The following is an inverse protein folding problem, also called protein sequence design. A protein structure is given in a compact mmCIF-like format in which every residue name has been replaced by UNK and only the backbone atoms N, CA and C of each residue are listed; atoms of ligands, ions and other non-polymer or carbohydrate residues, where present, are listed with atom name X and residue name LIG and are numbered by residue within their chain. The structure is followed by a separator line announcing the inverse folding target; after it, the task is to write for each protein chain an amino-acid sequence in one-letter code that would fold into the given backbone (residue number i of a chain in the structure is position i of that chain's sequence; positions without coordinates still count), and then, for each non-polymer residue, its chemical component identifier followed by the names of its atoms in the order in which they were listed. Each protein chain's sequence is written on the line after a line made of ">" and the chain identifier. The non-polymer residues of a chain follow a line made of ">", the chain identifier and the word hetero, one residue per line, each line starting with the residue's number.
data_IF_592607786491
#
_entry.id   IF_592607786491
#
_cell.length_a   1.000
_cell.length_b   1.000
_cell.length_c   1.000
_cell.angle_alpha   90.00
_cell.angle_beta   90.00
_cell.angle_gamma   90.00
#
_symmetry.space_group_name_H-M   'P 1'
#
loop_
_entity.id
_entity.type
_entity.pdbx_description
1 polymer ?
#
# COMPACT_ATOMS: atom_id res chain seq x y z
N UNK A 1 -33.71 -5.05 6.58
CA UNK A 1 -33.15 -5.82 5.48
C UNK A 1 -32.35 -4.95 5.17
N UNK A 2 -30.86 -4.51 5.37
CA UNK A 2 -30.02 -3.66 4.66
C UNK A 2 -29.34 -4.29 3.14
N UNK A 3 -29.52 -4.08 2.18
CA UNK A 3 -29.23 -4.96 1.01
C UNK A 3 -27.58 -5.13 0.91
N UNK A 4 -27.15 -6.30 1.42
CA UNK A 4 -25.33 -6.95 1.27
C UNK A 4 -24.94 -7.17 -0.36
N UNK A 5 -25.34 -6.39 -1.36
CA UNK A 5 -25.57 -6.62 -2.53
C UNK A 5 -24.67 -5.15 -3.17
N UNK A 6 -24.40 -4.09 -2.01
CA UNK A 6 -23.88 -3.03 -2.77
C UNK A 6 -22.17 -2.93 -2.48
N UNK A 7 -21.94 -3.95 -1.52
CA UNK A 7 -20.46 -4.21 -1.03
C UNK A 7 -20.00 -4.91 -2.40
N UNK A 8 -20.44 -6.06 -3.49
CA UNK A 8 -20.01 -6.44 -4.62
C UNK A 8 -19.72 -5.07 -5.12
N UNK A 9 -20.87 -4.78 -5.94
CA UNK A 9 -20.65 -3.46 -6.65
C UNK A 9 -20.00 -2.43 -6.94
N UNK A 10 -19.50 -2.20 -5.73
CA UNK A 10 -17.97 -1.16 -5.27
C UNK A 10 -17.09 -1.66 -5.49
N UNK A 11 -16.78 -2.88 -5.32
CA UNK A 11 -15.38 -3.74 -5.34
C UNK A 11 -15.53 -3.70 -7.21
N UNK A 12 -16.15 -4.04 -8.11
CA UNK A 12 -16.12 -4.36 -9.29
C UNK A 12 -15.82 -3.15 -9.61
N UNK A 13 -16.81 -2.36 -9.31
CA UNK A 13 -16.61 -0.89 -10.03
C UNK A 13 -15.28 0.09 -9.74
N UNK A 14 -14.53 -0.22 -8.59
CA UNK A 14 -13.43 0.29 -8.60
C UNK A 14 -12.00 -0.55 -9.28
N UNK A 15 -12.64 -1.62 -9.46
CA UNK A 15 -11.67 -2.47 -10.90
C UNK A 15 -11.80 -1.94 -12.10
N UNK A 16 -13.07 -2.00 -12.58
CA UNK A 16 -13.32 -1.41 -13.86
C UNK A 16 -12.92 0.13 -14.28
N UNK A 17 -12.86 1.11 -13.53
CA UNK A 17 -13.16 2.54 -14.23
C UNK A 17 -11.77 2.70 -14.14
N UNK A 18 -10.22 2.04 -13.55
CA UNK A 18 -8.68 2.44 -13.85
C UNK A 18 -7.80 1.77 -15.04
N UNK A 19 -9.04 1.06 -15.88
CA UNK A 19 -8.16 0.48 -17.13
C UNK A 19 -7.80 1.77 -18.01
N UNK A 20 -7.38 2.56 -18.42
CA UNK A 20 -7.37 3.65 -19.08
C UNK A 20 -6.16 4.44 -19.08
N UNK A 21 -5.54 4.39 -17.90
CA UNK A 21 -4.12 5.61 -17.79
C UNK A 21 -3.34 4.33 -17.86
N UNK A 22 -2.63 4.60 -18.58
CA UNK A 22 -0.93 4.49 -19.35
C UNK A 22 0.26 5.10 -18.22
N UNK A 23 0.72 4.32 -18.48
CA UNK A 23 2.38 4.62 -18.13
C UNK A 23 3.19 4.59 -17.11
N UNK A 24 3.82 4.00 -16.61
CA UNK A 24 5.04 3.28 -15.41
C UNK A 24 5.24 3.54 -14.49
N UNK A 25 5.25 3.12 -13.85
CA UNK A 25 6.25 2.78 -12.16
C UNK A 25 5.80 1.62 -11.95
N UNK A 26 6.35 0.22 -12.49
CA UNK A 26 6.97 -1.06 -11.92
C UNK A 26 7.65 -0.94 -11.40
N UNK A 27 7.77 -1.25 -9.59
CA UNK A 27 8.91 -1.44 -9.03
C UNK A 27 10.18 -2.14 -9.70
N UNK A 28 10.89 -1.70 -9.84
CA UNK A 28 12.52 -2.45 -10.45
C UNK A 28 12.00 -3.79 -10.72
N UNK A 29 11.13 -4.74 -11.12
CA UNK A 29 10.93 -5.89 -11.48
C UNK A 29 11.11 -6.35 -13.16
N UNK A 30 11.97 -5.69 -13.91
CA UNK A 30 12.50 -6.25 -15.13
C UNK A 30 13.41 -7.46 -15.13
N UNK A 31 13.71 -8.24 -13.99
CA UNK A 31 13.94 -9.33 -14.25
C UNK A 31 13.79 -9.86 -15.55
N UNK A 32 14.73 -10.76 -16.82
CA UNK A 32 14.56 -11.38 -17.38
C UNK A 32 14.02 -12.73 -16.48
N UNK A 33 12.54 -13.17 -16.68
CA UNK A 33 12.14 -14.69 -16.00
C UNK A 33 12.42 -15.62 -16.62
N UNK A 34 13.32 -15.63 -18.13
CA UNK A 34 13.72 -17.00 -18.60
C UNK A 34 14.73 -17.67 -18.17
N UNK A 35 15.53 -17.10 -16.80
CA UNK A 35 17.02 -17.86 -16.95
C UNK A 35 17.29 -17.86 -15.42
N UNK A 36 16.32 -17.50 -14.52
CA UNK A 36 16.06 -19.06 -13.45
C UNK A 36 15.25 -18.02 -11.95
N UNK A 37 15.55 -18.48 -10.97
CA UNK A 37 14.89 -18.00 -9.55
C UNK A 37 15.15 -16.33 -9.39
N UNK A 38 14.19 -15.72 -9.23
CA UNK A 38 14.48 -13.79 -8.68
C UNK A 38 14.49 -13.89 -7.31
N UNK A 39 14.93 -12.99 -6.36
CA UNK A 39 14.64 -12.89 -4.78
C UNK A 39 14.61 -11.78 -4.97
N UNK A 40 13.29 -10.78 -5.32
CA UNK A 40 12.99 -9.38 -5.33
C UNK A 40 12.43 -9.60 -3.52
N UNK A 41 12.66 -7.68 -3.18
CA UNK A 41 12.01 -7.67 -1.50
C UNK A 41 11.75 -6.33 -2.08
N UNK A 42 10.76 -6.00 -1.04
CA UNK A 42 10.44 -4.51 -0.90
C UNK A 42 10.44 -4.06 0.07
N UNK A 43 10.44 -2.68 0.36
CA UNK A 43 10.14 -2.18 1.84
C UNK A 43 9.22 -0.65 1.50
N UNK A 44 8.72 -0.37 2.47
CA UNK A 44 8.00 0.84 2.83
C UNK A 44 7.89 1.56 4.53
N UNK A 45 8.22 2.96 4.51
CA UNK A 45 7.87 3.75 5.62
C UNK A 45 6.94 4.65 5.66
N UNK A 46 6.17 4.80 6.27
CA UNK A 46 5.76 6.53 6.29
C UNK A 46 5.57 6.45 8.26
N UNK A 47 5.35 8.04 8.37
CA UNK A 47 5.90 8.12 9.49
C UNK A 47 4.96 10.10 9.35
N UNK A 48 3.78 10.07 10.08
CA UNK A 48 2.99 11.32 9.69
C UNK A 48 1.47 11.27 10.96
N UNK A 49 1.00 11.99 11.22
CA UNK A 49 -0.21 12.61 12.11
C UNK A 49 -1.02 11.80 10.84
N UNK A 50 -2.03 10.99 10.55
CA UNK A 50 -1.94 10.19 9.40
C UNK A 50 -3.96 10.09 9.86
N UNK A 51 -4.20 10.69 11.00
CA UNK A 51 -5.65 10.32 11.20
C UNK A 51 -6.35 11.80 12.16
N UNK A 52 -6.97 12.45 11.39
CA UNK A 52 -7.42 13.55 12.31
C UNK A 52 -8.31 13.37 13.38
N UNK A 53 -9.13 12.84 13.40
CA UNK A 53 -10.08 12.22 14.17
C UNK A 53 -8.87 12.04 15.57
N UNK A 54 -8.68 11.04 15.35
CA UNK A 54 -6.97 10.87 16.52
C UNK A 54 -6.29 12.25 16.58
N UNK A 55 -6.62 13.24 17.01
CA UNK A 55 -5.77 14.56 17.49
C UNK A 55 -4.65 14.11 18.07
N UNK A 56 -3.30 14.78 17.39
CA UNK A 56 -1.76 14.18 17.91
C UNK A 56 -0.95 13.43 17.74
N UNK A 57 -1.94 12.13 17.55
CA UNK A 57 -1.41 11.11 17.18
C UNK A 57 -0.30 10.80 15.89
N UNK A 58 0.83 10.57 16.40
CA UNK A 58 1.68 10.35 15.08
C UNK A 58 2.09 8.86 15.14
N UNK A 59 1.38 8.38 13.73
CA UNK A 59 2.06 7.39 13.36
C UNK A 59 3.68 6.41 12.57
N UNK A 60 4.18 5.96 13.17
CA UNK A 60 4.93 5.23 12.27
C UNK A 60 4.81 3.44 11.53
N UNK A 61 4.31 3.77 10.55
CA UNK A 61 3.90 2.48 9.59
C UNK A 61 5.25 1.88 8.83
N UNK A 62 5.46 0.58 8.85
CA UNK A 62 6.55 0.10 8.11
C UNK A 62 5.72 -1.37 7.66
N UNK A 63 6.84 -1.79 6.39
CA UNK A 63 6.17 -2.99 5.89
C UNK A 63 7.59 -3.16 5.41
N UNK A 64 7.84 -4.56 5.56
CA UNK A 64 9.21 -5.25 4.79
C UNK A 64 8.84 -6.46 3.75
N UNK A 65 9.02 -7.20 2.72
CA UNK A 65 8.95 -8.30 2.38
C UNK A 65 10.23 -8.56 1.39
N UNK A 66 10.33 -9.93 1.76
CA UNK A 66 11.49 -10.89 0.60
C UNK A 66 10.18 -11.86 -0.36
N UNK A 67 10.16 -11.92 -1.16
CA UNK A 67 9.94 -12.82 -1.82
C UNK A 67 11.01 -13.64 -2.68
N UNK A 68 10.49 -14.98 -3.22
CA UNK A 68 11.45 -15.86 -4.18
C UNK A 68 10.23 -16.19 -5.56
N UNK A 69 11.24 -16.09 -6.69
CA UNK A 69 10.01 -16.22 -7.79
C UNK A 69 9.85 -17.99 -8.00
N UNK A 70 9.15 -18.68 -7.74
CA UNK A 70 9.31 -19.93 -7.89
C UNK A 70 8.85 -20.91 -8.92
N UNK A 71 7.50 -19.77 -9.71
CA UNK A 71 7.37 -20.01 -11.15
C UNK A 71 7.29 -19.18 -11.94
N UNK A 72 7.10 -19.02 -12.93
CA UNK A 72 6.59 -18.08 -13.80
C UNK A 72 5.85 -18.63 -15.61
N UNK A 73 5.22 -18.08 -15.80
CA UNK A 73 4.72 -18.64 -17.00
C UNK A 73 5.57 -18.17 -18.00
N UNK A 74 5.45 -19.05 -19.39
CA UNK A 74 6.05 -18.57 -20.36
C UNK A 74 6.24 -16.91 -20.94
N UNK A 75 5.36 -16.18 -20.83
CA UNK A 75 5.23 -14.90 -20.69
C UNK A 75 5.48 -14.16 -20.19
N UNK A 76 5.64 -14.59 -18.87
CA UNK A 76 6.37 -13.78 -17.22
C UNK A 76 5.14 -13.14 -16.94
N UNK A 77 3.86 -13.43 -17.25
CA UNK A 77 3.17 -12.11 -16.83
C UNK A 77 2.56 -12.76 -15.97
N UNK A 78 3.11 -13.90 -15.29
CA UNK A 78 1.98 -14.35 -14.15
C UNK A 78 3.13 -15.38 -13.23
N UNK A 79 3.23 -15.36 -12.33
CA UNK A 79 4.43 -15.84 -11.07
C UNK A 79 3.68 -16.68 -9.66
N UNK A 80 3.93 -17.49 -9.43
CA UNK A 80 3.80 -17.96 -8.22
C UNK A 80 5.14 -17.84 -6.85
N UNK A 81 4.78 -16.43 -6.11
CA UNK A 81 5.87 -16.37 -5.25
C UNK A 81 5.68 -16.67 -4.01
N UNK A 82 6.81 -17.44 -3.37
CA UNK A 82 6.75 -17.56 -1.50
C UNK A 82 7.34 -16.16 -1.18
N UNK A 83 6.86 -16.10 -0.21
CA UNK A 83 6.96 -14.61 0.60
C UNK A 83 7.02 -15.21 2.19
N UNK A 84 8.19 -13.91 2.73
CA UNK A 84 7.94 -13.86 4.01
C UNK A 84 7.54 -12.10 4.31
N UNK A 85 7.46 -11.58 5.22
CA UNK A 85 7.24 -10.07 5.15
C UNK A 85 6.67 -10.14 6.74
N UNK A 86 7.23 -8.57 7.21
CA UNK A 86 6.89 -8.04 8.25
C UNK A 86 6.24 -6.92 8.50
N UNK A 87 5.04 -6.21 9.12
CA UNK A 87 4.25 -5.32 9.18
C UNK A 87 4.54 -4.76 10.64
N UNK A 88 4.77 -3.02 10.71
CA UNK A 88 4.77 -2.73 11.90
C UNK A 88 4.32 -1.23 12.01
N UNK A 89 3.60 -1.36 12.83
CA UNK A 89 2.29 0.30 13.18
C UNK A 89 2.89 0.04 14.67
N UNK A 90 3.23 1.53 14.70
CA UNK A 90 3.62 2.50 16.19
C UNK A 90 2.47 3.43 16.05
N UNK A 91 2.07 4.37 17.29
CA UNK A 91 1.47 5.55 17.76
C UNK A 91 1.84 6.32 18.66
N UNK A 92 1.84 7.22 18.48
CA UNK A 92 2.79 7.78 20.04
C UNK A 92 1.17 8.29 21.25
N UNK A 93 0.06 7.76 20.69
CA UNK A 93 -1.09 7.62 21.64
C UNK A 93 -1.27 6.42 22.79
N UNK A 94 -0.65 5.22 22.06
CA UNK A 94 -0.53 3.57 22.57
C UNK A 94 -2.06 3.68 22.38
N UNK A 95 -2.64 3.09 21.08
CA UNK A 95 -4.05 2.46 20.96
C UNK A 95 -3.63 1.20 20.54
N UNK A 96 -4.19 0.07 21.27
CA UNK A 96 -3.83 -1.23 20.94
C UNK A 96 -3.61 -1.22 19.95
N UNK A 97 -4.81 -1.09 18.88
CA UNK A 97 -5.13 -1.73 17.18
C UNK A 97 -4.15 -0.71 16.34
N UNK A 98 -3.42 0.26 16.59
CA UNK A 98 -2.58 1.07 16.18
C UNK A 98 -0.55 0.40 16.86
N UNK A 99 -0.73 -0.66 17.55
CA UNK A 99 0.64 -1.00 18.15
C UNK A 99 0.62 -2.30 17.62
N UNK A 100 1.38 -2.48 16.68
CA UNK A 100 1.45 -4.39 17.02
C UNK A 100 2.29 -4.50 15.26
N UNK A 101 3.07 -5.82 15.74
CA UNK A 101 3.72 -6.39 14.64
C UNK A 101 2.94 -7.42 14.14
N UNK A 102 3.34 -7.79 12.65
CA UNK A 102 2.59 -8.46 12.02
C UNK A 102 3.66 -9.34 10.96
N UNK A 103 4.75 -10.38 11.99
CA UNK A 103 5.37 -11.26 10.80
C UNK A 103 4.32 -12.64 9.96
N UNK A 104 4.45 -12.81 8.66
CA UNK A 104 3.94 -13.07 7.90
C UNK A 104 4.60 -14.07 6.96
N UNK A 105 4.33 -15.48 6.57
CA UNK A 105 5.12 -16.54 5.84
C UNK A 105 3.85 -17.27 4.74
N UNK A 106 4.03 -16.87 3.42
CA UNK A 106 3.14 -17.03 2.32
C UNK A 106 3.24 -17.47 1.38
N UNK A 107 1.92 -17.40 0.38
CA UNK A 107 2.57 -17.51 -1.01
C UNK A 107 1.17 -16.69 -1.99
N UNK A 108 2.02 -16.02 -2.99
CA UNK A 108 0.92 -15.68 -3.41
C UNK A 108 0.94 -16.01 -5.26
N UNK A 109 0.08 -15.61 -6.01
CA UNK A 109 -0.30 -15.51 -7.22
C UNK A 109 -0.24 -14.11 -7.94
N UNK A 110 1.21 -13.79 -8.63
CA UNK A 110 1.09 -12.44 -9.16
C UNK A 110 0.57 -11.81 -10.97
N UNK A 111 -0.12 -11.64 -11.39
CA UNK A 111 -0.17 -11.19 -12.31
C UNK A 111 0.42 -9.71 -12.55
N UNK A 112 1.00 -10.10 -13.44
CA UNK A 112 1.90 -8.32 -13.74
C UNK A 112 1.16 -7.65 -15.47
N UNK A 113 1.04 -6.73 -15.01
CA UNK A 113 0.60 -5.57 -16.02
C UNK A 113 1.10 -4.37 -16.26
N UNK A 114 1.11 -3.52 -17.80
CA UNK A 114 2.17 -2.80 -17.89
C UNK A 114 2.60 -1.49 -17.06
N UNK A 115 1.64 -1.40 -16.17
CA UNK A 115 1.65 -0.34 -14.77
C UNK A 115 1.64 -0.80 -13.32
N UNK A 116 1.73 -1.86 -13.48
CA UNK A 116 0.92 -2.15 -11.95
C UNK A 116 0.87 -3.87 -12.32
N UNK A 117 0.49 -4.60 -10.34
CA UNK A 117 0.42 -5.70 -10.48
C UNK A 117 -0.86 -6.03 -9.84
N UNK A 118 -1.49 -7.25 -10.15
CA UNK A 118 -2.37 -7.82 -9.09
C UNK A 118 -1.94 -9.44 -8.28
N UNK A 119 -2.57 -9.33 -7.37
CA UNK A 119 -2.57 -10.50 -6.29
C UNK A 119 -3.03 -11.19 -5.56
N UNK A 120 -3.23 -12.52 -5.93
CA UNK A 120 -4.06 -13.04 -4.58
C UNK A 120 -2.93 -14.23 -3.95
N UNK A 121 -3.49 -13.88 -2.38
CA UNK A 121 -2.34 -14.78 -1.65
C UNK A 121 -3.30 -15.20 -0.36
N UNK A 122 -2.21 -16.25 0.39
CA UNK A 122 -2.56 -16.30 1.94
C UNK A 122 -1.45 -16.79 2.24
N UNK A 123 -1.40 -16.29 3.30
CA UNK A 123 -0.32 -16.65 4.79
C UNK A 123 -0.36 -16.98 6.02
N UNK A 124 -0.10 -17.63 6.92
CA UNK A 124 0.11 -18.14 8.17
C UNK A 124 0.58 -16.35 8.76
N UNK A 125 -0.37 -15.74 9.19
CA UNK A 125 0.02 -14.21 10.22
C UNK A 125 -0.05 -14.59 11.33
N UNK A 126 0.99 -14.19 12.44
CA UNK A 126 0.76 -14.22 13.77
C UNK A 126 0.72 -12.10 13.77
N UNK A 127 -0.16 -11.86 14.70
CA UNK A 127 -0.19 -10.64 15.11
C UNK A 127 -0.48 -10.19 16.48
N UNK A 128 0.76 -9.36 17.14
CA UNK A 128 0.56 -9.04 17.97
C UNK A 128 0.86 -7.51 18.38
N UNK A 129 -0.68 -7.42 19.09
CA UNK A 129 -1.02 -6.14 19.49
C UNK A 129 -0.25 -6.06 20.69
N UNK A 130 1.09 -5.42 20.56
CA UNK A 130 1.95 -5.49 22.10
C UNK A 130 1.36 -5.68 23.42
N UNK A 131 0.08 -4.91 23.91
CA UNK A 131 -0.17 -4.69 24.97
C UNK A 131 -1.37 -5.59 25.46
N UNK A 132 -2.20 -6.18 24.70
CA UNK A 132 -3.61 -6.71 24.66
C UNK A 132 -3.68 -7.93 24.09
N UNK A 133 -3.22 -8.47 23.34
CA UNK A 133 -4.03 -9.77 21.90
C UNK A 133 -2.83 -10.10 21.24
N UNK A 134 -2.65 -11.57 21.31
CA UNK A 134 -1.98 -12.32 20.42
C UNK A 134 -2.45 -13.39 19.78
N UNK A 135 -2.31 -13.05 18.52
CA UNK A 135 -2.88 -14.46 17.76
C UNK A 135 -2.29 -14.67 16.17
N UNK A 136 -2.27 -15.85 16.12
CA UNK A 136 -1.79 -16.84 14.91
C UNK A 136 -3.35 -16.97 13.86
N UNK A 137 -3.67 -17.20 12.45
CA UNK A 137 -4.32 -17.63 11.79
C UNK A 137 -3.93 -17.66 10.76
N UNK A 138 -4.55 -18.35 9.55
CA UNK A 138 -4.42 -18.18 7.88
C UNK A 138 -5.35 -16.90 7.27
N UNK A 139 -4.64 -16.16 7.11
CA UNK A 139 -5.11 -14.92 5.84
C UNK A 139 -5.14 -15.12 4.55
N UNK A 140 -6.33 -14.63 3.89
CA UNK A 140 -6.36 -14.91 2.52
C UNK A 140 -7.04 -13.59 2.19
N UNK A 141 -6.22 -12.99 1.07
CA UNK A 141 -6.19 -11.39 0.44
C UNK A 141 -6.37 -12.17 -1.02
N UNK A 142 -7.16 -10.83 -1.75
CA UNK A 142 -6.54 -9.84 -3.13
C UNK A 142 -5.71 -8.82 -2.82
N UNK A 143 -5.26 -8.06 -3.96
CA UNK A 143 -4.14 -7.16 -3.65
C UNK A 143 -4.06 -6.25 -4.98
N UNK A 144 -4.03 -5.26 -5.36
CA UNK A 144 -3.56 -5.03 -6.70
C UNK A 144 -2.25 -3.46 -6.44
N UNK A 145 -1.53 -2.83 -7.29
CA UNK A 145 -1.06 -1.83 -6.99
C UNK A 145 -0.54 -1.35 -8.66
N UNK A 146 -0.71 -0.15 -9.11
CA UNK A 146 -0.83 0.22 -10.06
C UNK A 146 -0.23 2.07 -10.15
N UNK A 147 0.75 2.20 -10.53
CA UNK A 147 1.60 3.27 -10.63
C UNK A 147 1.61 3.74 -12.07
N UNK A 148 1.77 5.29 -12.41
CA UNK A 148 1.55 5.80 -13.53
C UNK A 148 2.66 7.15 -13.61
N UNK A 149 3.25 7.61 -14.42
CA UNK A 149 3.77 8.72 -14.65
C UNK A 149 4.88 8.81 -13.67
N UNK A 150 5.97 7.89 -12.93
CA UNK A 150 6.37 8.56 -11.09
C UNK A 150 6.54 9.57 -11.17
N UNK A 151 7.06 10.47 -10.38
CA UNK A 151 7.44 11.79 -9.99
C UNK A 151 8.91 11.66 -10.19
N UNK A 152 9.33 10.57 -10.02
CA UNK A 152 11.11 10.14 -10.16
C UNK A 152 11.37 10.38 -11.79
N UNK A 153 11.08 9.91 -13.04
CA UNK A 153 10.75 10.51 -14.17
C UNK A 153 10.76 11.78 -14.87
N UNK A 154 11.67 12.60 -15.72
CA UNK A 154 12.18 13.28 -15.88
C UNK A 154 10.79 13.59 -16.77
N UNK A 155 10.46 12.77 -17.33
CA UNK A 155 9.23 13.45 -18.75
C UNK A 155 7.88 13.71 -18.20
N UNK A 156 7.53 12.54 -16.74
CA UNK A 156 6.40 13.11 -15.96
C UNK A 156 5.55 14.30 -15.80
N UNK A 157 4.36 14.34 -15.82
CA UNK A 157 3.59 15.67 -15.01
C UNK A 157 2.72 15.28 -14.43
N UNK A 158 1.57 14.10 -14.41
CA UNK A 158 0.89 13.63 -13.78
C UNK A 158 1.15 13.00 -13.03
N UNK A 159 2.07 12.40 -12.42
CA UNK A 159 2.80 11.06 -11.34
C UNK A 159 1.45 10.55 -10.59
N UNK A 160 0.95 9.77 -10.23
CA UNK A 160 -0.39 9.04 -9.45
C UNK A 160 0.06 7.57 -9.10
N UNK A 161 -0.92 6.97 -8.08
CA UNK A 161 -0.61 5.74 -7.84
C UNK A 161 -2.21 5.21 -7.34
N UNK A 162 -2.58 4.22 -7.46
CA UNK A 162 -3.55 3.45 -6.17
C UNK A 162 -3.07 1.76 -5.85
N UNK A 163 -3.73 1.45 -4.72
CA UNK A 163 -3.67 0.39 -4.14
C UNK A 163 -4.78 0.01 -3.05
N UNK A 164 -5.35 -1.40 -3.64
CA UNK A 164 -6.47 -2.02 -3.26
C UNK A 164 -6.15 -3.11 -2.66
N UNK A 165 -6.92 -3.51 -1.19
CA UNK A 165 -6.60 -5.28 -0.70
C UNK A 165 -7.98 -5.25 -0.27
N UNK A 166 -8.44 -6.31 -0.24
CA UNK A 166 -9.42 -7.61 0.03
C UNK A 166 -8.93 -8.28 0.86
N UNK A 167 -9.22 -8.55 2.00
CA UNK A 167 -9.50 -10.43 2.88
C UNK A 167 -9.27 -10.14 4.14
N UNK A 168 -9.36 -11.68 4.41
CA UNK A 168 -9.11 -11.41 6.11
C UNK A 168 -7.77 -10.94 6.41
N UNK A 169 -7.20 -10.10 6.66
CA UNK A 169 -6.02 -10.11 6.76
C UNK A 169 -5.40 -9.35 8.38
N UNK A 170 -6.36 -9.90 9.19
CA UNK A 170 -5.64 -9.43 10.70
C UNK A 170 -6.34 -10.49 11.45
N UNK A 171 -5.37 -11.82 11.60
CA UNK A 171 -5.41 -12.77 12.57
C UNK A 171 -6.75 -12.20 14.41
N UNK A 172 -6.25 -11.14 14.78
CA UNK A 172 -6.97 -10.48 16.04
C UNK A 172 -8.55 -10.38 15.59
N UNK A 173 -8.85 -9.43 14.41
CA UNK A 173 -10.25 -9.82 13.87
C UNK A 173 -10.65 -10.59 13.34
N UNK A 174 -10.49 -12.14 13.56
CA UNK A 174 -10.97 -13.39 13.43
C UNK A 174 -12.53 -13.47 13.01
N UNK A 175 -12.19 -13.67 11.13
CA UNK A 175 -13.67 -13.70 10.77
C UNK A 175 -14.07 -12.69 10.26
N UNK A 176 -13.09 -11.49 10.12
CA UNK A 176 -13.27 -9.70 9.69
C UNK A 176 -12.97 -10.24 7.86
N UNK A 177 -13.84 -9.61 7.20
CA UNK A 177 -13.21 -9.10 5.31
C UNK A 177 -12.98 -7.40 5.86
N UNK A 178 -11.78 -6.87 5.55
CA UNK A 178 -11.32 -5.60 5.35
C UNK A 178 -10.96 -5.51 4.06
N UNK A 179 -11.83 -4.50 3.49
CA UNK A 179 -11.72 -3.94 2.01
C UNK A 179 -10.70 -2.23 2.25
N UNK A 180 -9.76 -2.48 1.70
CA UNK A 180 -9.26 -1.00 1.83
C UNK A 180 -8.15 -0.81 0.52
N UNK A 181 -8.34 0.73 0.57
CA UNK A 181 -7.54 1.00 -1.25
C UNK A 181 -7.77 2.64 -0.89
N UNK A 182 -6.47 3.31 -1.61
CA UNK A 182 -5.94 4.59 -1.93
C UNK A 182 -5.41 4.73 -3.22
N UNK A 183 -5.96 6.21 -3.55
CA UNK A 183 -5.93 6.41 -4.68
C UNK A 183 -4.93 7.96 -4.47
N UNK A 184 -3.77 8.26 -5.06
CA UNK A 184 -3.34 9.33 -5.30
C UNK A 184 -2.88 10.30 -6.79
N UNK A 185 -3.24 11.21 -7.32
CA UNK A 185 -3.27 12.03 -8.33
C UNK A 185 -2.24 13.39 -7.89
N UNK A 186 -0.99 13.42 -8.37
CA UNK A 186 -0.33 14.76 -8.24
C UNK A 186 0.17 15.15 -9.65
N UNK A 187 0.21 16.50 -9.56
CA UNK A 187 1.20 16.72 -10.71
C UNK A 187 2.59 17.90 -10.65
N UNK A 188 3.25 17.37 -11.51
CA UNK A 188 4.65 18.00 -11.12
C UNK A 188 4.80 19.65 -11.46
N UNK A 189 4.51 20.53 -10.27
CA UNK A 189 4.46 21.99 -10.39
C UNK A 189 6.15 22.28 -10.67
N UNK A 190 7.14 22.08 -9.91
CA UNK A 190 8.50 22.44 -10.21
C UNK A 190 9.43 20.73 -10.00
N UNK A 191 10.42 21.04 -10.92
CA UNK A 191 11.94 20.26 -10.65
C UNK A 191 12.70 21.22 -10.22
N UNK A 192 13.84 20.43 -9.23
CA UNK A 192 14.72 21.35 -8.32
C UNK A 192 16.14 20.05 -7.92
N UNK A 193 16.97 20.40 -8.97
CA UNK A 193 18.25 19.24 -8.41
C UNK A 193 18.04 17.83 -8.28
N UNK A 194 17.05 17.56 -8.90
CA UNK A 194 16.73 16.20 -8.67
C UNK A 194 14.99 16.05 -7.91
N UNK A 195 14.85 17.10 -7.56
CA UNK A 195 13.55 16.90 -6.72
C UNK A 195 12.64 17.31 -7.44
N UNK A 196 11.52 16.81 -7.06
CA UNK A 196 10.07 16.98 -7.26
C UNK A 196 9.16 17.40 -7.05
N UNK A 197 8.48 18.81 -7.21
CA UNK A 197 7.64 19.26 -5.97
C UNK A 197 6.51 18.66 -6.81
N UNK A 198 5.54 18.61 -5.66
CA UNK A 198 4.27 17.72 -6.15
C UNK A 198 3.00 17.91 -5.61
N UNK A 199 1.89 19.10 -6.08
CA UNK A 199 0.89 19.31 -5.39
C UNK A 199 0.13 17.82 -5.82
N UNK A 200 -0.69 17.72 -4.62
CA UNK A 200 -1.69 16.35 -5.08
C UNK A 200 -2.94 16.26 -4.50
N UNK A 201 -3.53 15.15 -4.67
CA UNK A 201 -4.89 14.61 -4.31
C UNK A 201 -5.05 13.53 -4.03
N UNK A 202 -5.39 12.77 -2.76
CA UNK A 202 -5.74 11.49 -2.42
C UNK A 202 -7.05 11.22 -2.10
N UNK A 203 -7.15 9.86 -2.02
CA UNK A 203 -8.24 9.07 -1.69
C UNK A 203 -8.10 8.29 -1.04
N UNK A 204 -8.22 7.47 0.74
CA UNK A 204 -8.28 6.53 0.90
C UNK A 204 -9.97 6.01 1.44
N UNK A 205 -10.07 4.97 1.23
CA UNK A 205 -10.66 3.96 1.79
C UNK A 205 -10.54 3.23 2.61
N UNK A 206 -11.50 2.33 3.53
CA UNK A 206 -11.49 1.41 4.39
C UNK A 206 -12.78 1.33 5.03
N UNK A 207 -12.96 -0.27 4.81
CA UNK A 207 -14.63 -1.11 5.55
C UNK A 207 -14.24 -2.70 5.98
N UNK A 208 -14.97 -2.63 6.49
CA UNK A 208 -14.82 -4.10 6.53
C UNK A 208 -16.38 -4.52 7.15
N UNK A 209 -16.36 -6.43 7.55
CA UNK A 209 -17.82 -6.88 7.77
C UNK A 209 -18.24 -6.71 8.90
N UNK A 210 -17.70 -6.29 10.38
CA UNK A 210 -18.21 -6.39 11.32
C UNK A 210 -18.19 -5.26 12.18
N UNK A 211 -17.94 -4.26 11.07
CA UNK A 211 -18.50 -2.45 11.96
C UNK A 211 -17.62 -1.58 12.65
N UNK A 212 -16.20 -2.52 12.82
CA UNK A 212 -15.19 -1.65 13.46
C UNK A 212 -15.21 0.01 13.22
N UNK A 213 -15.22 0.42 14.51
CA UNK A 213 -15.19 2.12 13.88
C UNK A 213 -14.23 2.56 12.84
N UNK A 214 -12.77 2.25 13.54
CA UNK A 214 -11.58 2.44 12.64
C UNK A 214 -11.51 1.81 11.36
N UNK A 215 -12.55 0.78 10.89
CA UNK A 215 -11.30 0.24 9.66
C UNK A 215 -12.98 0.44 8.44
N UNK A 216 -13.87 1.65 9.36
CA UNK A 216 -14.84 1.96 8.21
C UNK A 216 -15.26 3.27 8.30
N UNK A 217 -13.27 4.08 7.39
CA UNK A 217 -13.54 5.44 7.20
C UNK A 217 -13.35 5.37 5.52
N UNK A 218 -13.27 6.98 5.60
CA UNK A 218 -13.00 7.65 4.20
C UNK A 218 -11.81 8.49 4.67
N UNK A 219 -11.02 8.67 3.95
CA UNK A 219 -9.70 10.31 4.22
C UNK A 219 -9.83 10.66 2.44
N UNK A 220 -10.22 11.76 2.85
CA UNK A 220 -9.98 12.76 1.64
C UNK A 220 -8.66 14.00 2.21
N UNK A 221 -7.42 13.58 1.19
CA UNK A 221 -6.66 14.43 1.26
C UNK A 221 -5.95 15.86 0.04
N UNK A 222 -5.78 16.92 -0.10
CA UNK A 222 -4.71 17.57 -0.53
C UNK A 222 -3.51 17.99 0.16
N UNK A 223 -2.72 18.04 -0.63
CA UNK A 223 -1.08 18.82 -0.36
C UNK A 223 -0.42 19.24 -1.38
N UNK A 224 0.97 19.08 -0.63
CA UNK A 224 2.19 18.79 -1.14
C UNK A 224 3.24 18.47 -1.37
N UNK A 225 3.87 17.83 -1.73
CA UNK A 225 5.14 16.64 -1.36
C UNK A 225 6.11 17.17 -2.11
N UNK A 226 7.89 16.93 -1.49
CA UNK A 226 8.69 16.67 -2.45
C UNK A 226 8.90 15.38 -2.27
N UNK A 227 9.51 14.92 -3.59
CA UNK A 227 10.25 13.64 -3.73
C UNK A 227 11.19 13.43 -4.41
N UNK A 228 12.07 12.72 -4.01
CA UNK A 228 13.47 12.85 -3.83
C UNK A 228 14.05 11.70 -4.53
N UNK A 229 14.33 11.17 -5.21
CA UNK A 229 14.44 9.65 -5.88
C UNK A 229 16.03 9.78 -5.74
N UNK A 230 16.43 8.34 -5.18
CA UNK A 230 18.01 7.63 -4.81
C UNK A 230 18.23 6.94 -5.40
N UNK A 231 18.18 6.36 -6.76
CA UNK A 231 18.52 5.19 -7.44
C UNK A 231 17.52 4.24 -7.15
N UNK A 232 16.94 3.24 -7.13
CA UNK A 232 16.25 2.10 -6.51
C UNK A 232 14.74 2.73 -5.62
N UNK A 233 15.33 4.06 -4.42
CA UNK A 233 14.78 3.95 -3.71
C UNK A 233 14.09 5.53 -3.97
N UNK A 234 12.97 5.94 -3.45
CA UNK A 234 12.97 7.64 -3.05
C UNK A 234 12.26 7.78 -1.77
N UNK A 235 12.36 9.26 -1.53
CA UNK A 235 12.05 9.15 0.15
C UNK A 235 11.07 10.54 -0.15
N UNK A 236 9.71 10.98 0.36
CA UNK A 236 8.66 11.85 0.15
C UNK A 236 8.96 12.39 1.40
N UNK A 237 8.88 13.92 1.58
CA UNK A 237 8.43 14.49 2.69
C UNK A 237 7.62 16.01 2.16
N UNK A 238 6.44 16.07 2.95
CA UNK A 238 4.60 16.75 2.50
C UNK A 238 3.90 17.24 4.19
N UNK A 239 3.32 17.89 3.45
CA UNK A 239 1.82 18.82 3.88
C UNK A 239 0.50 18.66 3.47
N UNK A 240 -0.30 18.07 4.38
CA UNK A 240 -1.44 17.95 3.69
C UNK A 240 -2.93 18.65 4.53
N UNK A 241 -3.62 18.61 4.16
CA UNK A 241 -4.92 19.19 5.08
C UNK A 241 -5.78 17.84 4.69
N UNK A 242 -5.95 16.86 5.31
CA UNK A 242 -6.63 15.71 5.79
C UNK A 242 -8.03 15.64 6.14
N UNK A 243 -9.15 15.30 5.95
CA UNK A 243 -10.35 15.35 6.02
C UNK A 243 -10.69 13.62 6.39
N UNK A 244 -11.19 13.07 7.23
CA UNK A 244 -11.71 11.74 7.88
C UNK A 244 -13.08 11.76 7.80
N UNK A 245 -13.49 10.87 7.81
CA UNK A 245 -14.65 10.46 8.00
C UNK A 245 -15.59 8.91 8.60
N UNK A 246 -15.76 8.83 9.56
CA UNK A 246 -15.69 7.47 10.25
C UNK A 246 -18.08 7.29 9.89
N UNK A 247 -17.80 5.93 9.31
CA UNK A 247 -19.11 5.56 8.82
C UNK A 247 -20.21 5.01 9.97
N UNK A 248 -19.25 4.58 10.58
CA UNK A 248 -20.14 3.48 11.82
C UNK A 248 -20.74 4.97 12.89
N UNK A 249 -19.80 5.85 13.07
CA UNK A 249 -20.28 6.72 14.49
C UNK A 249 -20.34 8.03 13.84
N UNK A 250 -20.21 8.29 12.78
CA UNK A 250 -20.61 9.27 11.70
C UNK A 250 -20.29 10.82 12.36
N UNK A 251 -18.69 10.24 12.78
CA UNK A 251 -17.57 11.28 13.14
C UNK A 251 -17.24 11.78 11.76
N UNK A 252 -16.43 13.23 11.82
CA UNK A 252 -15.37 13.68 10.81
C UNK A 252 -14.78 14.92 11.55
N UNK A 253 -13.66 14.82 11.39
CA UNK A 253 -12.38 15.52 11.18
C UNK A 253 -11.76 16.29 10.30
N UNK A 254 -10.95 17.50 9.89
CA UNK A 254 -10.48 17.76 9.29
C UNK A 254 -9.15 17.92 10.13
N UNK A 255 -7.71 18.32 9.27
CA UNK A 255 -6.43 18.93 9.98
C UNK A 255 -5.17 18.71 8.84
N UNK A 256 -4.68 19.57 9.74
CA UNK A 256 -3.16 19.76 8.92
C UNK A 256 -1.87 18.74 9.14
N UNK A 257 -1.67 17.46 7.99
CA UNK A 257 -0.83 16.69 8.67
C UNK A 257 0.29 17.08 8.22
N UNK A 258 1.77 16.55 8.68
CA UNK A 258 3.03 16.27 8.16
C UNK A 258 3.25 15.11 8.20
N UNK A 259 4.40 14.79 6.88
CA UNK A 259 4.60 13.25 6.60
C UNK A 259 5.62 13.10 5.70
N UNK A 260 5.95 11.91 6.65
CA UNK A 260 7.18 11.60 5.22
C UNK A 260 7.41 9.90 5.08
N UNK A 261 7.07 9.69 3.94
CA UNK A 261 7.40 8.23 3.19
C UNK A 261 8.74 8.05 2.62
N UNK A 262 8.70 6.76 3.06
CA UNK A 262 10.21 6.00 2.03
C UNK A 262 9.62 5.13 1.81
N UNK A 263 10.48 4.48 0.11
CA UNK A 263 10.13 3.02 -0.29
C UNK A 263 11.10 3.04 -1.27
N UNK A 264 11.59 1.45 -1.10
CA UNK A 264 12.56 0.87 -1.08
C UNK A 264 12.44 -0.43 -2.17
N UNK A 265 12.33 -0.81 -3.49
CA UNK A 265 12.65 -2.24 -3.89
C UNK A 265 14.19 -2.94 -4.00
N UNK A 266 14.23 -4.67 -4.24
CA UNK A 266 15.40 -4.65 -4.45
C UNK A 266 15.03 -6.76 -4.77
N UNK A 267 16.65 -6.82 -5.63
CA UNK A 267 16.25 -8.19 -5.89
C UNK A 267 17.59 -8.73 -5.57
N UNK A 268 17.98 -9.33 -4.68
CA UNK A 268 19.09 -9.79 -4.11
C UNK A 268 20.06 -10.98 -5.20
N UNK A 269 19.11 -11.59 -6.17
CA UNK A 269 20.38 -12.14 -7.15
C UNK A 269 20.17 -11.22 -8.81
N UNK A 270 20.30 -10.01 -8.65
CA UNK A 270 20.20 -9.22 -9.95
C UNK A 270 22.03 -9.09 -9.82
N UNK A 271 22.57 -9.76 -10.60
CA UNK A 271 23.82 -9.20 -10.87
C UNK A 271 23.79 -7.88 -11.30
N UNK A 272 24.65 -7.02 -10.51
CA UNK A 272 24.64 -5.63 -11.37
C UNK A 272 25.67 -5.80 -12.79
N UNK A 273 24.74 -5.20 -13.90
CA UNK A 273 25.45 -5.30 -15.15
C UNK A 273 26.44 -4.90 -14.99
N UNK A 274 27.78 -5.45 -15.47
CA UNK A 274 29.01 -5.13 -15.38
C UNK A 274 28.85 -3.48 -15.67
N UNK A 275 30.18 -2.98 -14.76
CA UNK A 275 30.41 -1.15 -15.52
C UNK A 275 30.91 -1.79 -16.71
#
# INVERSE_FOLDING_TARGET
>A
MKSKWGFALCTVLVLTVFSAAQQSATPAYQGNLIDGVTLPGQTWTSIGNLSPIEHNNVYFQSYIEQSATAFATFSGSMTLTPYVSMGLVLDTQGYDWNNRIEPRIGMKVNRFFHNGIVSLGSAYCYEDEFQTVQRSDLIVYAQDWFGWQPASEKASRFPGSSWAAVGNISPVERGNIIGQGYVSQGVIAKRMRGTALVPYADFTFSRDTKGFDWDNKALFGSGVKAVIPHGQFYTEFGAAYLHEYRFQTDRSAGGLTLFTNFSFGWDLLSRKAGR
#
